data_IF_311875276389
#
_entry.id   IF_311875276389
#
_cell.length_a   1.000
_cell.length_b   1.000
_cell.length_c   1.000
_cell.angle_alpha   90.00
_cell.angle_beta   90.00
_cell.angle_gamma   90.00
#
_symmetry.space_group_name_H-M   'P 1'
#
loop_
_entity.id
_entity.type
_entity.pdbx_description
1 polymer ?
#
# COMPACT_ATOMS: atom_id res chain seq x y z
N UNK A 1 -16.62 16.54 9.24
CA UNK A 1 -15.37 16.19 8.88
C UNK A 1 -14.55 17.43 9.63
N UNK A 2 -13.39 17.16 10.31
CA UNK A 2 -12.45 18.48 10.92
C UNK A 2 -12.02 19.51 9.59
N UNK A 3 -11.75 20.46 10.14
CA UNK A 3 -11.48 21.36 9.10
C UNK A 3 -9.89 21.14 8.73
N UNK A 4 -9.04 20.66 9.58
CA UNK A 4 -7.92 20.32 9.14
C UNK A 4 -7.74 19.15 8.01
N UNK A 5 -8.91 17.78 8.17
CA UNK A 5 -9.24 16.59 7.32
C UNK A 5 -9.68 17.65 5.71
N UNK A 6 -10.45 18.69 6.10
CA UNK A 6 -10.55 19.41 4.52
C UNK A 6 -9.64 20.01 3.82
N UNK A 7 -9.15 20.81 4.78
CA UNK A 7 -7.84 21.30 4.31
C UNK A 7 -6.87 19.95 3.16
N UNK A 8 -6.34 19.08 4.42
CA UNK A 8 -5.97 18.08 3.64
C UNK A 8 -6.05 17.08 2.15
N UNK A 9 -7.46 17.42 2.31
CA UNK A 9 -8.07 16.33 0.89
C UNK A 9 -7.98 17.64 -0.11
N UNK A 10 -8.24 19.10 0.12
CA UNK A 10 -8.01 20.06 -1.24
C UNK A 10 -6.88 20.05 -1.85
N UNK A 11 -5.58 19.63 -0.47
CA UNK A 11 -4.32 19.48 -1.01
C UNK A 11 -3.62 18.41 -1.96
N UNK A 12 -4.43 17.04 -1.54
CA UNK A 12 -4.66 16.26 -2.50
C UNK A 12 -4.64 16.11 -4.16
N UNK A 13 -6.11 16.87 -3.66
CA UNK A 13 -6.65 17.05 -5.36
C UNK A 13 -5.76 18.30 -5.48
N UNK A 14 -5.48 19.49 -5.20
CA UNK A 14 -4.34 20.11 -5.80
C UNK A 14 -3.12 19.10 -6.42
N UNK A 15 -2.56 18.65 -5.91
CA UNK A 15 -1.44 17.59 -6.10
C UNK A 15 -1.89 16.76 -7.58
N UNK A 16 -2.96 15.80 -7.24
CA UNK A 16 -3.41 15.14 -8.21
C UNK A 16 -3.69 15.74 -9.50
N UNK A 17 -4.15 17.21 -9.61
CA UNK A 17 -4.28 18.11 -10.84
C UNK A 17 -2.82 18.49 -11.17
N UNK A 18 -1.99 18.83 -10.68
CA UNK A 18 -0.63 18.92 -11.10
C UNK A 18 -0.14 17.64 -11.69
N UNK A 19 -0.35 16.50 -10.54
CA UNK A 19 0.70 15.16 -11.40
C UNK A 19 0.12 15.00 -13.00
N UNK A 20 -1.27 15.44 -13.03
CA UNK A 20 -2.15 14.82 -14.33
C UNK A 20 -1.43 15.77 -15.43
N UNK A 21 -1.31 17.19 -15.20
CA UNK A 21 -0.24 18.00 -16.18
C UNK A 21 0.63 17.68 -15.94
N UNK A 22 1.68 16.96 -15.39
CA UNK A 22 2.87 16.43 -15.44
C UNK A 22 3.00 15.24 -16.50
N UNK A 23 1.70 14.47 -16.08
CA UNK A 23 1.89 13.32 -17.20
C UNK A 23 1.15 13.42 -18.24
N UNK A 24 0.49 14.41 -18.73
CA UNK A 24 0.81 15.09 -20.56
C UNK A 24 1.65 15.95 -20.64
N UNK A 25 2.90 16.23 -20.05
CA UNK A 25 4.29 16.65 -20.79
C UNK A 25 4.97 15.61 -21.79
N UNK A 26 5.02 15.91 -22.85
CA UNK A 26 6.12 14.96 -23.86
C UNK A 26 7.64 15.15 -22.99
N UNK A 27 7.83 15.64 -22.24
CA UNK A 27 9.04 15.09 -21.57
C UNK A 27 9.63 14.31 -21.08
N UNK A 28 8.08 14.44 -20.03
CA UNK A 28 7.68 13.38 -18.85
C UNK A 28 7.53 11.69 -19.90
N UNK A 29 6.52 11.80 -20.89
CA UNK A 29 6.06 10.82 -21.65
C UNK A 29 7.56 9.72 -21.99
N UNK A 30 8.69 10.39 -22.18
CA UNK A 30 9.82 9.86 -23.39
C UNK A 30 10.66 9.41 -21.91
N UNK A 31 10.50 9.54 -20.53
CA UNK A 31 10.73 8.93 -19.70
C UNK A 31 10.18 7.33 -18.89
N UNK A 32 10.66 6.78 -18.97
CA UNK A 32 9.53 5.44 -18.94
C UNK A 32 9.43 5.31 -17.08
N UNK A 33 11.36 5.79 -16.51
CA UNK A 33 11.52 6.23 -14.88
C UNK A 33 10.47 6.54 -14.25
N UNK A 34 10.52 7.93 -15.07
CA UNK A 34 9.33 9.53 -14.94
C UNK A 34 8.06 9.06 -14.92
N UNK A 35 7.85 8.38 -15.81
CA UNK A 35 6.01 7.78 -15.95
C UNK A 35 6.08 6.71 -14.76
N UNK A 36 6.60 6.11 -14.39
CA UNK A 36 6.32 4.90 -13.65
C UNK A 36 6.23 5.40 -11.89
N UNK A 37 7.07 6.12 -11.96
CA UNK A 37 7.00 7.05 -10.30
C UNK A 37 5.56 7.95 -10.27
N UNK A 38 5.48 8.94 -11.54
CA UNK A 38 4.50 9.74 -11.69
C UNK A 38 3.22 8.83 -11.83
N UNK A 39 3.11 7.72 -12.03
CA UNK A 39 2.23 6.80 -12.18
C UNK A 39 1.36 6.56 -11.19
N UNK A 40 2.29 5.79 -10.13
CA UNK A 40 2.51 5.34 -9.02
C UNK A 40 1.67 6.20 -8.27
N UNK A 41 2.46 7.64 -7.84
CA UNK A 41 1.98 8.56 -7.23
C UNK A 41 0.34 9.18 -7.45
N UNK A 42 0.11 9.24 -8.60
CA UNK A 42 -1.32 9.38 -9.73
C UNK A 42 -2.03 8.46 -9.05
N UNK A 43 -2.11 7.05 -8.99
CA UNK A 43 -2.98 6.76 -8.35
C UNK A 43 -3.13 5.81 -7.12
N UNK A 44 -2.42 6.66 -6.31
CA UNK A 44 -2.52 6.84 -4.64
C UNK A 44 -3.30 7.86 -4.39
N UNK A 45 -2.62 8.87 -5.46
CA UNK A 45 -3.66 10.60 -5.08
C UNK A 45 -5.17 10.08 -5.07
N UNK A 46 -4.99 9.75 -6.24
CA UNK A 46 -6.73 9.32 -7.11
C UNK A 46 -7.46 8.73 -6.45
N UNK A 47 -6.70 7.52 -5.58
CA UNK A 47 -7.79 6.78 -4.55
C UNK A 47 -8.17 7.30 -3.45
N UNK A 48 -7.23 8.29 -2.80
CA UNK A 48 -7.73 9.20 -1.69
C UNK A 48 -9.17 9.91 -1.89
N UNK A 49 -8.79 10.65 -3.72
CA UNK A 49 -10.03 11.11 -3.71
C UNK A 49 -10.97 10.61 -3.92
N UNK A 50 -10.88 9.54 -4.35
CA UNK A 50 -11.89 8.39 -4.87
C UNK A 50 -12.54 8.16 -3.10
N UNK A 51 -11.89 8.02 -2.25
CA UNK A 51 -12.73 7.56 -0.83
C UNK A 51 -13.29 8.97 -0.29
N UNK A 52 -12.41 9.80 -0.40
CA UNK A 52 -13.44 11.36 0.11
C UNK A 52 -14.75 11.72 -0.40
N UNK A 53 -14.94 11.30 -1.96
CA UNK A 53 -16.03 11.45 -2.18
C UNK A 53 -17.16 10.30 -1.63
N UNK A 54 -16.44 9.15 -1.96
CA UNK A 54 -17.33 8.18 -1.14
C UNK A 54 -18.07 8.79 0.04
N UNK A 55 -17.35 9.37 1.04
CA UNK A 55 -17.22 9.54 2.30
C UNK A 55 -18.36 11.05 2.17
N UNK A 56 -18.52 11.93 0.87
CA UNK A 56 -19.47 12.79 1.00
C UNK A 56 -20.57 12.33 0.24
N UNK A 57 -20.47 11.43 -0.65
CA UNK A 57 -21.64 11.19 -1.19
C UNK A 57 -22.26 9.88 -0.15
N UNK A 58 -21.92 9.28 0.68
CA UNK A 58 -22.51 8.43 1.95
C UNK A 58 -22.91 9.25 3.11
N UNK A 59 -22.36 10.70 3.52
CA UNK A 59 -23.09 11.55 4.28
C UNK A 59 -24.32 12.04 3.65
N UNK A 60 -24.28 12.24 2.45
CA UNK A 60 -25.53 13.03 1.72
C UNK A 60 -27.04 11.96 1.70
N UNK A 61 -26.37 10.63 1.60
CA UNK A 61 -27.23 9.46 1.53
C UNK A 61 -28.03 9.37 2.95
N UNK A 62 -26.88 9.38 4.24
CA UNK A 62 -27.61 9.13 5.27
C UNK A 62 -28.96 10.26 5.69
N UNK A 63 -27.99 11.37 5.31
CA UNK A 63 -28.97 12.95 5.66
C UNK A 63 -30.63 12.43 4.89
N UNK A 64 -30.57 12.17 3.79
CA UNK A 64 -31.45 11.88 2.93
C UNK A 64 -32.45 10.88 3.27
N UNK A 65 -31.68 9.76 4.23
CA UNK A 65 -32.44 8.22 4.09
C UNK A 65 -33.23 8.80 5.81
N UNK A 66 -32.44 9.67 6.36
CA UNK A 66 -32.62 10.13 7.89
C UNK A 66 -34.16 10.76 7.59
N UNK A 67 -33.97 11.69 6.74
CA UNK A 67 -35.28 12.94 6.45
C UNK A 67 -36.45 12.15 6.16
N UNK A 68 -36.57 10.81 5.39
CA UNK A 68 -37.77 10.02 4.50
C UNK A 68 -37.96 8.73 6.33
N UNK A 69 -37.14 8.86 7.21
CA UNK A 69 -37.98 8.12 8.03
C UNK A 69 -39.32 8.81 8.59
N UNK A 70 -39.40 10.55 8.72
CA UNK A 70 -40.36 10.65 9.53
C UNK A 70 -41.63 10.01 8.54
N UNK A 71 -41.54 10.18 7.19
CA UNK A 71 -42.70 9.59 6.44
C UNK A 71 -42.62 7.91 6.24
N UNK A 72 -41.53 7.17 6.18
CA UNK A 72 -41.44 6.24 6.31
C UNK A 72 -40.64 5.42 7.07
N UNK A 73 -40.77 4.43 8.46
CA UNK A 73 -39.98 4.28 9.50
C UNK A 73 -39.21 3.38 8.67
N UNK A 74 -39.17 2.56 7.94
CA UNK A 74 -38.54 1.92 6.72
C UNK A 74 -36.81 2.06 6.17
N UNK A 75 -36.96 3.48 6.36
CA UNK A 75 -35.84 4.14 5.72
C UNK A 75 -34.65 4.40 7.38
N UNK A 76 -35.31 4.13 8.42
CA UNK A 76 -34.84 3.91 9.77
C UNK A 76 -33.37 2.49 9.48
N UNK A 77 -34.05 1.81 9.17
CA UNK A 77 -33.02 0.86 8.75
C UNK A 77 -31.63 0.84 7.79
N UNK A 78 -32.45 1.68 6.91
CA UNK A 78 -31.41 2.49 5.66
C UNK A 78 -30.18 3.17 6.22
N UNK A 79 -30.97 4.23 6.88
CA UNK A 79 -29.75 5.15 7.79
C UNK A 79 -29.11 4.51 8.31
N UNK A 80 -29.50 3.27 9.45
CA UNK A 80 -28.45 2.70 10.04
C UNK A 80 -27.19 1.81 9.30
N UNK A 81 -27.91 1.46 8.59
CA UNK A 81 -27.22 0.72 7.16
C UNK A 81 -26.04 1.43 6.74
N UNK A 82 -26.60 2.72 6.28
CA UNK A 82 -25.62 3.49 5.52
C UNK A 82 -24.28 4.41 6.67
N UNK A 83 -25.19 4.72 7.68
CA UNK A 83 -24.08 4.97 8.77
C UNK A 83 -22.74 3.72 9.20
N UNK A 84 -23.15 2.75 8.76
CA UNK A 84 -21.89 1.90 8.88
C UNK A 84 -20.97 1.78 8.24
N UNK A 85 -21.49 2.38 6.55
CA UNK A 85 -20.57 2.27 5.46
C UNK A 85 -19.91 3.45 5.87
N UNK A 86 -20.24 4.70 6.08
CA UNK A 86 -19.29 5.99 6.17
C UNK A 86 -18.72 5.63 7.37
N UNK A 87 -18.93 5.14 8.18
CA UNK A 87 -17.89 5.28 9.76
C UNK A 87 -17.10 4.51 8.81
N UNK A 88 -17.03 3.30 8.36
CA UNK A 88 -15.52 2.22 7.79
C UNK A 88 -15.30 3.28 6.52
N UNK A 89 -16.02 4.12 5.71
CA UNK A 89 -14.91 4.65 4.62
C UNK A 89 -14.26 5.95 5.62
N UNK A 90 -15.10 6.80 6.31
CA UNK A 90 -14.04 7.78 6.82
C UNK A 90 -13.40 7.36 7.96
N UNK A 91 -13.00 6.16 8.41
CA UNK A 91 -11.78 5.44 9.01
C UNK A 91 -11.21 5.06 7.84
N UNK A 92 -11.18 4.41 6.74
CA UNK A 92 -10.45 4.49 5.92
C UNK A 92 -9.53 5.76 5.12
N UNK A 93 -10.43 6.67 4.95
CA UNK A 93 -9.97 8.20 4.96
C UNK A 93 -8.84 8.60 5.85
N UNK A 94 -8.58 8.38 6.97
CA UNK A 94 -8.54 9.08 8.23
C UNK A 94 -7.16 8.23 8.15
N UNK A 95 -6.85 7.48 7.93
CA UNK A 95 -5.63 6.04 7.71
C UNK A 95 -4.96 6.91 6.52
N UNK A 96 -5.59 7.09 5.62
CA UNK A 96 -5.03 7.54 4.20
C UNK A 96 -4.36 9.14 4.08
N UNK A 97 -5.34 9.78 5.13
CA UNK A 97 -4.42 11.38 5.49
C UNK A 97 -3.53 11.42 6.55
N UNK A 98 -3.35 10.14 7.26
CA UNK A 98 -2.50 10.16 7.90
C UNK A 98 -0.81 10.70 7.91
N UNK A 99 0.07 10.76 8.41
CA UNK A 99 1.07 11.25 7.87
C UNK A 99 1.88 9.96 7.63
N UNK A 100 2.41 9.57 6.85
CA UNK A 100 3.24 8.74 6.65
C UNK A 100 5.04 9.15 6.36
N UNK A 101 5.78 8.12 6.70
CA UNK A 101 7.12 8.38 5.97
C UNK A 101 7.16 8.35 4.46
N UNK A 102 8.00 9.16 3.33
CA UNK A 102 8.18 9.36 2.20
C UNK A 102 8.66 8.22 1.78
N UNK A 103 9.61 7.14 2.26
CA UNK A 103 9.78 6.18 2.09
C UNK A 103 9.22 5.05 2.09
N UNK A 104 7.91 5.06 2.08
CA UNK A 104 6.77 4.45 2.75
C UNK A 104 6.48 3.46 1.55
N UNK A 105 6.94 4.73 0.43
CA UNK A 105 6.32 4.25 -1.29
C UNK A 105 7.48 3.52 -1.99
N UNK A 106 7.99 3.62 -1.55
CA UNK A 106 9.26 3.15 -2.29
C UNK A 106 9.65 1.59 -2.42
N UNK A 107 10.49 1.03 -3.59
CA UNK A 107 10.44 -0.11 -3.36
C UNK A 107 11.58 -0.76 -2.28
N UNK A 108 11.46 -1.98 -1.99
CA UNK A 108 12.02 -2.76 -1.00
C UNK A 108 13.16 -3.55 -1.58
N UNK A 109 14.79 -3.04 -0.76
CA UNK A 109 15.78 -4.02 -1.00
C UNK A 109 15.50 -5.08 0.07
N UNK A 110 15.56 -6.52 -0.35
CA UNK A 110 15.46 -7.66 0.50
C UNK A 110 17.04 -7.96 0.68
N UNK A 111 17.67 -8.07 1.94
CA UNK A 111 19.03 -9.18 1.68
C UNK A 111 19.05 -9.97 3.04
N UNK A 112 18.90 -11.85 2.70
CA UNK A 112 19.33 -12.21 3.63
C UNK A 112 20.62 -12.87 3.70
N UNK A 113 21.07 -12.58 4.95
CA UNK A 113 22.08 -13.55 5.00
C UNK A 113 21.77 -14.79 5.95
N UNK A 114 22.72 -15.68 5.77
CA UNK A 114 22.81 -16.85 6.65
C UNK A 114 23.06 -16.74 7.75
N UNK A 115 23.11 -17.12 9.21
CA UNK A 115 23.62 -16.61 9.69
C UNK A 115 24.88 -18.28 10.10
N UNK A 116 25.58 -18.00 11.73
CA UNK A 116 26.85 -19.15 12.27
C UNK A 116 26.57 -20.59 12.21
N UNK A 117 24.72 -20.94 11.43
CA UNK A 117 24.40 -22.25 11.61
C UNK A 117 24.98 -23.03 10.53
N UNK A 118 26.21 -22.99 10.04
CA UNK A 118 26.75 -23.80 8.60
C UNK A 118 25.46 -24.24 7.95
N UNK A 119 24.99 -25.16 6.74
CA UNK A 119 23.96 -25.24 6.00
C UNK A 119 22.83 -25.49 6.49
N UNK A 120 22.37 -25.41 7.21
CA UNK A 120 21.24 -25.61 8.06
C UNK A 120 20.43 -23.99 8.15
N UNK A 121 21.51 -23.01 8.39
CA UNK A 121 21.16 -21.82 8.02
C UNK A 121 21.51 -21.63 6.89
N UNK A 122 21.86 -21.59 5.74
CA UNK A 122 21.86 -21.49 4.89
C UNK A 122 20.09 -22.11 4.06
N UNK A 123 20.24 -23.16 4.43
CA UNK A 123 18.55 -23.72 3.80
C UNK A 123 17.98 -22.83 4.21
N UNK A 124 17.17 -22.39 5.84
CA UNK A 124 16.59 -21.67 6.17
C UNK A 124 16.59 -19.71 5.28
N UNK A 125 17.57 -19.67 5.08
CA UNK A 125 17.67 -18.18 4.20
C UNK A 125 16.99 -18.59 2.77
N UNK A 126 17.03 -19.54 2.23
CA UNK A 126 16.41 -20.40 1.14
C UNK A 126 14.89 -20.81 1.52
N UNK A 127 14.46 -20.61 2.32
CA UNK A 127 13.10 -20.72 3.15
C UNK A 127 12.36 -19.68 3.19
N UNK A 128 13.31 -18.44 3.65
CA UNK A 128 13.12 -17.33 4.14
C UNK A 128 12.55 -16.35 2.76
N UNK A 129 13.38 -16.61 1.72
CA UNK A 129 13.80 -16.50 -0.03
C UNK A 129 12.13 -16.78 -0.31
N UNK A 130 11.88 -17.61 -0.01
CA UNK A 130 10.52 -18.43 -0.69
C UNK A 130 9.34 -18.06 -0.03
N UNK A 131 9.83 -17.92 1.06
CA UNK A 131 8.30 -17.08 2.36
C UNK A 131 7.74 -16.06 1.33
N UNK A 132 9.07 -14.47 1.58
CA UNK A 132 9.21 -13.40 0.99
C UNK A 132 8.49 -13.27 -0.80
N UNK A 133 8.92 -14.40 -1.65
CA UNK A 133 8.70 -14.75 -2.97
C UNK A 133 6.97 -14.65 -2.91
N UNK A 134 6.66 -15.96 -1.83
CA UNK A 134 5.13 -16.57 -1.94
C UNK A 134 3.99 -15.51 -1.18
N UNK A 135 4.68 -14.20 -0.58
CA UNK A 135 4.27 -13.10 0.19
C UNK A 135 3.82 -12.50 -1.43
N UNK A 136 5.18 -11.83 -1.73
CA UNK A 136 4.79 -11.01 -2.86
C UNK A 136 4.18 -11.37 -4.09
N UNK A 137 3.99 -12.53 -4.79
CA UNK A 137 2.71 -13.10 -5.37
C UNK A 137 1.63 -13.13 -5.14
N UNK A 138 1.19 -13.40 -3.97
CA UNK A 138 -0.17 -12.94 -3.30
C UNK A 138 -0.91 -11.52 -3.38
N UNK A 139 0.32 -10.63 -3.07
CA UNK A 139 -0.32 -9.45 -3.03
C UNK A 139 0.23 -8.42 -4.54
N UNK A 140 0.46 -9.51 -4.81
CA UNK A 140 0.65 -8.72 -6.34
C UNK A 140 1.92 -8.18 -6.77
N UNK A 141 2.99 -8.16 -5.71
CA UNK A 141 4.25 -7.63 -6.08
C UNK A 141 5.45 -8.05 -6.98
N UNK A 142 6.35 -7.41 -7.95
CA UNK A 142 7.25 -8.70 -8.63
C UNK A 142 8.44 -8.43 -7.68
N UNK A 143 9.33 -9.42 -7.98
CA UNK A 143 10.21 -10.12 -7.03
C UNK A 143 11.54 -10.51 -8.60
N UNK A 144 12.53 -9.24 -7.62
CA UNK A 144 13.84 -9.94 -9.05
C UNK A 144 14.87 -9.98 -8.28
N UNK A 145 15.74 -11.52 -7.99
CA UNK A 145 16.92 -10.87 -7.54
C UNK A 145 18.30 -10.89 -8.06
N UNK A 146 18.98 -10.10 -7.15
CA UNK A 146 19.85 -9.43 -7.64
C UNK A 146 21.43 -10.06 -7.70
N UNK A 147 21.42 -10.70 -6.63
CA UNK A 147 22.71 -11.26 -6.49
C UNK A 147 22.43 -12.81 -5.24
N UNK A 148 23.35 -13.63 -5.48
CA UNK A 148 23.28 -14.89 -4.60
C UNK A 148 24.19 -15.45 -4.58
N UNK A 149 24.94 -16.15 -3.31
CA UNK A 149 25.89 -17.17 -2.87
C UNK A 149 24.70 -18.28 -2.94
N UNK A 150 24.90 -19.46 -3.54
CA UNK A 150 24.17 -20.47 -2.88
C UNK A 150 24.91 -21.49 -2.58
N UNK A 151 24.54 -22.46 -2.07
CA UNK A 151 24.90 -23.21 -0.92
C UNK A 151 25.15 -24.80 -2.10
N UNK A 152 25.69 -25.64 -2.13
CA UNK A 152 25.76 -27.31 -2.63
C UNK A 152 24.39 -27.99 -2.30
N UNK A 153 23.58 -27.50 -1.18
CA UNK A 153 22.53 -28.05 -0.41
C UNK A 153 21.20 -27.39 -1.23
N UNK A 154 21.64 -26.41 -1.72
CA UNK A 154 20.42 -25.34 -2.28
C UNK A 154 19.81 -24.28 -1.14
N UNK A 155 20.92 -24.14 -0.50
CA UNK A 155 20.52 -23.14 0.62
C UNK A 155 21.08 -21.99 0.09
N UNK A 156 21.36 -21.08 0.49
CA UNK A 156 21.89 -19.54 0.01
C UNK A 156 23.33 -18.65 1.62
N UNK A 157 24.00 -18.26 0.97
CA UNK A 157 25.00 -17.90 2.09
C UNK A 157 24.62 -16.13 2.31
N UNK A 158 24.14 -16.09 1.15
CA UNK A 158 23.85 -14.35 0.85
C UNK A 158 23.00 -14.30 -0.01
N UNK A 159 21.14 -13.49 -0.34
CA UNK A 159 20.75 -13.86 -1.54
C UNK A 159 20.11 -11.88 -1.20
N UNK A 160 19.82 -10.90 -2.22
CA UNK A 160 19.67 -9.92 -2.64
C UNK A 160 18.86 -9.88 -3.35
N UNK A 161 17.10 -9.65 -2.87
CA UNK A 161 15.58 -9.52 -3.83
C UNK A 161 15.33 -7.97 -3.87
N UNK A 162 15.24 -7.28 -5.25
CA UNK A 162 14.59 -6.20 -5.16
C UNK A 162 12.68 -6.66 -5.16
N UNK A 163 11.87 -5.88 -4.37
CA UNK A 163 10.63 -6.27 -4.34
C UNK A 163 9.86 -4.66 -4.61
N UNK A 164 9.44 -5.08 -5.72
CA UNK A 164 9.06 -3.86 -6.52
C UNK A 164 7.17 -3.80 -5.88
N UNK A 165 6.76 -2.92 -4.83
CA UNK A 165 5.21 -2.73 -5.03
C UNK A 165 4.05 -1.87 -6.07
N UNK A 166 3.20 -2.50 -6.06
CA UNK A 166 1.79 -1.82 -6.34
C UNK A 166 1.48 -0.76 -5.96
N UNK A 167 1.05 0.44 -6.65
CA UNK A 167 0.62 1.66 -6.22
C UNK A 167 -0.11 1.48 -4.64
N UNK A 168 -0.81 1.09 -4.35
CA UNK A 168 -1.90 1.29 -3.36
C UNK A 168 -1.43 0.22 -2.05
N UNK A 169 0.05 -0.46 -2.40
CA UNK A 169 0.28 -1.56 -1.76
C UNK A 169 1.73 -1.48 -1.65
N UNK A 170 2.81 -0.21 -1.33
CA UNK A 170 4.24 -0.13 -2.07
C UNK A 170 5.11 -1.01 -1.03
N UNK A 171 6.15 -2.00 -1.31
CA UNK A 171 6.55 -2.87 -0.96
C UNK A 171 8.19 -2.57 0.88
N UNK A 172 7.97 -1.19 0.54
CA UNK A 172 8.89 -0.74 1.74
C UNK A 172 8.35 -0.50 3.04
N UNK A 173 7.09 -0.16 2.66
CA UNK A 173 6.52 0.59 4.20
C UNK A 173 5.90 -0.94 4.78
N UNK A 174 5.42 -1.74 4.03
CA UNK A 174 4.98 -3.57 4.26
C UNK A 174 6.73 -4.02 5.00
N UNK A 175 7.63 -3.82 4.20
CA UNK A 175 8.71 -4.55 4.91
C UNK A 175 9.90 -4.28 5.71
N UNK A 176 9.78 -2.92 5.97
CA UNK A 176 10.97 -1.88 6.80
C UNK A 176 10.83 -2.57 8.07
N UNK A 177 9.65 -3.51 8.61
CA UNK A 177 9.54 -3.53 9.88
C UNK A 177 10.29 -5.14 10.21
N UNK A 178 10.59 -5.95 8.98
CA UNK A 178 11.17 -7.28 8.83
C UNK A 178 12.51 -6.91 9.02
N UNK A 179 12.91 -6.17 9.14
CA UNK A 179 14.71 -5.99 9.46
C UNK A 179 14.95 -6.49 10.82
N UNK A 180 15.47 -7.91 10.93
CA UNK A 180 15.84 -8.61 12.54
C UNK A 180 16.84 -9.60 12.04
N UNK A 181 16.75 -10.18 13.32
CA UNK A 181 17.54 -11.92 13.22
C UNK A 181 15.91 -12.97 13.16
N UNK A 182 15.78 -13.89 12.54
CA UNK A 182 15.26 -14.67 11.78
C UNK A 182 15.68 -15.95 12.86
N UNK A 183 14.99 -16.65 13.41
CA UNK A 183 15.80 -18.26 13.97
C UNK A 183 14.38 -19.06 13.90
N UNK A 184 15.00 -20.27 13.51
CA UNK A 184 14.56 -21.26 13.28
C UNK A 184 14.98 -22.54 14.31
N UNK A 185 13.95 -22.91 14.94
CA UNK A 185 14.67 -24.22 16.27
C UNK A 185 13.54 -25.46 15.14
N UNK A 186 14.50 -26.58 14.84
CA UNK A 186 13.83 -27.64 14.05
C UNK A 186 14.61 -29.16 15.05
N UNK A 187 13.48 -30.01 15.58
CA UNK A 187 14.17 -31.18 15.96
C UNK A 187 14.63 -31.71 15.13
#
# INVERSE_FOLDING_TARGET
>A
MSESAQQAIDEVRRCLREIETQLADFAVLSDPSAMGRLGKRHARLRHVVSVADRVDQLRADVEAAEDLTEEDPAFGLEAERLRGQLDLASTELTELLAPSDPLDQEDALVEIHSGEGGEESALFAADLLRMYTRYAERVGWSVRELTSEPTDLGGYRTVVIAVAGVPLRPAYGYLKHEGGVHRVQRV
#
